data_IF_428849710421
#
_entry.id   IF_428849710421
#
_cell.length_a   1.000
_cell.length_b   1.000
_cell.length_c   1.000
_cell.angle_alpha   90.00
_cell.angle_beta   90.00
_cell.angle_gamma   90.00
#
_symmetry.space_group_name_H-M   'P 1'
#
loop_
_entity.id
_entity.type
_entity.pdbx_description
1 polymer ?
#
# COMPACT_ATOMS: atom_id res chain seq x y z
N UNK A 1 28.84 26.36 9.46
CA UNK A 1 27.98 25.49 8.46
C UNK A 1 26.70 25.06 9.84
N UNK A 2 25.74 25.37 9.55
CA UNK A 2 24.47 24.63 10.59
C UNK A 2 23.98 23.71 10.14
N UNK A 3 23.68 22.17 10.53
CA UNK A 3 22.73 21.20 10.52
C UNK A 3 21.38 21.53 10.23
N UNK A 4 20.61 21.68 9.11
CA UNK A 4 19.21 21.70 9.30
C UNK A 4 18.94 20.12 10.01
N UNK A 5 18.26 20.50 10.73
CA UNK A 5 17.22 19.61 11.28
C UNK A 5 16.10 18.96 10.49
N UNK A 6 15.36 18.04 10.22
CA UNK A 6 13.95 18.38 9.92
C UNK A 6 13.43 16.41 10.66
N UNK A 7 11.92 16.96 10.16
CA UNK A 7 11.51 15.72 11.29
C UNK A 7 10.89 14.51 10.06
N UNK A 8 10.87 13.33 10.34
CA UNK A 8 9.95 12.61 9.26
C UNK A 8 8.79 11.89 9.86
N UNK A 9 7.80 11.96 9.13
CA UNK A 9 6.17 11.24 9.46
C UNK A 9 5.99 10.10 8.37
N UNK A 10 5.37 8.99 9.00
CA UNK A 10 5.70 7.73 8.18
C UNK A 10 3.93 7.57 8.25
N UNK A 11 3.08 7.46 7.07
CA UNK A 11 1.87 7.48 6.80
C UNK A 11 1.48 6.31 6.71
N UNK A 12 0.98 5.48 7.63
CA UNK A 12 0.06 3.99 7.43
C UNK A 12 -0.72 4.15 6.04
N UNK A 13 -0.73 3.05 5.17
CA UNK A 13 -2.05 2.35 4.28
C UNK A 13 -2.71 1.80 4.27
N UNK A 14 -3.94 1.07 4.51
CA UNK A 14 -4.43 0.33 4.54
C UNK A 14 -5.00 -0.28 2.75
N UNK A 15 -4.66 -1.26 2.55
CA UNK A 15 -4.79 -2.18 1.20
C UNK A 15 -6.38 -1.58 1.11
N UNK A 16 -7.14 -1.63 1.65
CA UNK A 16 -8.48 -1.14 1.12
C UNK A 16 -8.16 0.61 0.36
N UNK A 17 -7.49 1.09 0.89
CA UNK A 17 -7.28 2.57 0.36
C UNK A 17 -6.96 2.65 -0.95
N UNK A 18 -6.96 3.79 -1.44
CA UNK A 18 -6.17 4.18 -2.40
C UNK A 18 -5.19 4.58 -2.14
N UNK A 19 -4.04 5.13 -3.03
CA UNK A 19 -2.76 5.90 -2.71
C UNK A 19 -3.13 7.50 -2.54
N UNK A 20 -3.32 8.00 -1.33
CA UNK A 20 -3.44 8.91 -1.08
C UNK A 20 -2.23 10.43 -1.72
N UNK A 21 -2.91 11.28 -2.63
CA UNK A 21 -2.43 11.72 -3.22
C UNK A 21 -1.92 13.41 -2.49
N UNK A 22 -2.20 13.96 -1.19
CA UNK A 22 -1.91 14.62 -0.16
C UNK A 22 -2.14 14.08 1.56
N UNK A 23 -1.50 15.00 2.39
CA UNK A 23 -1.80 14.45 3.52
C UNK A 23 -2.27 16.09 4.25
N UNK A 24 -3.10 16.38 5.68
CA UNK A 24 -2.96 17.30 6.11
C UNK A 24 -1.90 17.01 7.48
N UNK A 25 -1.16 17.94 7.58
CA UNK A 25 -0.66 17.77 9.11
C UNK A 25 -1.00 19.02 9.73
N UNK A 26 -1.48 18.70 11.40
CA UNK A 26 -1.59 19.23 12.28
C UNK A 26 -0.45 20.31 13.07
N UNK A 27 0.08 20.79 13.18
CA UNK A 27 1.49 20.95 14.08
C UNK A 27 0.90 21.42 15.35
N UNK A 28 0.11 23.12 15.17
CA UNK A 28 -0.20 23.02 16.49
C UNK A 28 -1.89 23.68 16.10
N UNK A 29 -3.09 24.42 17.01
CA UNK A 29 -3.95 24.25 17.16
C UNK A 29 -4.61 25.23 15.59
N UNK A 30 -3.29 26.19 15.32
CA UNK A 30 -3.72 27.23 14.53
C UNK A 30 -2.62 26.98 12.87
N UNK A 31 -1.72 26.20 12.89
CA UNK A 31 -1.15 25.85 11.80
C UNK A 31 -1.05 24.37 11.55
N UNK A 32 -2.33 24.38 10.15
CA UNK A 32 -2.35 23.18 9.69
C UNK A 32 -1.81 23.02 7.99
N UNK A 33 -1.02 22.39 7.56
CA UNK A 33 -0.20 21.88 6.38
C UNK A 33 -0.80 20.83 5.72
N UNK A 34 -1.27 21.50 4.19
CA UNK A 34 -1.36 20.36 3.14
C UNK A 34 0.02 20.06 2.62
N UNK A 35 0.17 18.48 2.77
CA UNK A 35 1.29 18.15 2.10
C UNK A 35 1.11 16.86 1.05
N UNK A 36 1.63 17.49 -0.27
CA UNK A 36 1.64 16.51 -1.71
C UNK A 36 2.45 15.58 -1.44
N UNK A 37 1.84 14.31 -2.22
CA UNK A 37 2.91 13.33 -2.12
C UNK A 37 3.01 13.05 -3.22
N UNK A 38 4.60 12.85 -3.96
CA UNK A 38 5.25 12.32 -4.97
C UNK A 38 5.58 10.97 -4.86
N UNK A 39 5.58 10.16 -5.33
CA UNK A 39 5.52 8.36 -5.19
C UNK A 39 6.57 8.41 -6.54
N UNK A 40 8.02 7.98 -6.28
CA UNK A 40 8.98 7.70 -6.44
C UNK A 40 8.72 5.99 -7.35
N UNK A 41 8.09 5.38 -6.35
CA UNK A 41 7.30 4.42 -6.74
C UNK A 41 6.46 3.72 -5.69
N UNK A 42 5.29 2.75 -6.57
CA UNK A 42 4.26 2.33 -5.83
C UNK A 42 4.06 0.62 -5.91
N UNK A 43 3.92 -0.08 -4.71
CA UNK A 43 3.95 -1.63 -4.37
C UNK A 43 2.53 -1.82 -5.33
N UNK A 44 2.62 -3.07 -5.87
CA UNK A 44 1.08 -3.61 -6.62
C UNK A 44 0.53 -4.03 -5.08
N UNK A 45 -0.50 -3.82 -5.10
CA UNK A 45 -1.92 -4.11 -4.52
C UNK A 45 -2.27 -5.58 -5.19
N UNK A 46 -2.39 -6.60 -4.31
CA UNK A 46 -3.50 -7.59 -5.08
C UNK A 46 -4.76 -7.65 -4.27
N UNK A 47 -5.60 -7.85 -5.29
CA UNK A 47 -6.89 -7.64 -4.50
C UNK A 47 -8.09 -8.78 -4.48
N UNK A 48 -7.20 -10.03 -4.19
CA UNK A 48 -7.37 -11.25 -3.68
C UNK A 48 -6.84 -11.39 -2.22
N UNK A 49 -5.90 -11.15 -1.86
CA UNK A 49 -5.44 -11.46 -0.24
C UNK A 49 -5.41 -9.50 0.42
N UNK A 50 -5.15 -9.34 -0.33
CA UNK A 50 -5.36 -7.50 0.49
C UNK A 50 -3.63 -7.28 1.09
N UNK A 51 -2.64 -7.20 0.24
CA UNK A 51 -2.01 -7.20 0.41
C UNK A 51 -0.66 -6.00 -0.46
N UNK A 52 0.13 -5.49 -0.10
CA UNK A 52 1.14 -5.02 -1.20
C UNK A 52 2.31 -6.59 -1.30
N UNK A 53 3.00 -5.97 -1.97
CA UNK A 53 4.24 -6.95 -3.21
C UNK A 53 4.37 -7.48 -4.24
N UNK A 54 2.99 -8.12 -4.36
CA UNK A 54 2.63 -8.52 -5.85
C UNK A 54 0.68 -8.24 -6.70
N UNK A 55 0.84 -8.78 -7.57
CA UNK A 55 -0.20 -8.17 -8.40
C UNK A 55 -1.17 -10.13 -8.46
N UNK A 56 -2.06 -9.70 -8.99
CA UNK A 56 -2.86 -11.47 -8.68
C UNK A 56 -2.30 -11.97 -9.00
N UNK A 57 -1.63 -12.19 -10.23
CA UNK A 57 -1.10 -13.08 -11.07
C UNK A 57 0.09 -14.01 -10.02
N UNK A 58 0.94 -13.15 -9.02
CA UNK A 58 1.78 -13.90 -8.46
C UNK A 58 1.05 -14.21 -6.80
N UNK A 59 -0.12 -14.05 -7.02
CA UNK A 59 -1.24 -14.41 -5.99
C UNK A 59 -0.99 -15.71 -4.88
N UNK A 60 -0.55 -16.24 -4.10
CA UNK A 60 -0.38 -17.74 -3.05
C UNK A 60 -1.48 -18.53 -3.24
N UNK A 61 -3.12 -17.79 -3.02
CA UNK A 61 -4.06 -18.08 -2.98
C UNK A 61 -4.79 -18.44 -4.39
N UNK A 62 -3.99 -17.77 -5.33
CA UNK A 62 -4.52 -18.07 -6.89
C UNK A 62 -3.47 -19.95 -6.73
N UNK A 63 -2.55 -20.07 -7.08
CA UNK A 63 -1.86 -21.29 -6.77
C UNK A 63 -2.56 -22.29 -6.00
N UNK A 64 -2.94 -21.92 -4.96
CA UNK A 64 -4.18 -22.96 -4.60
C UNK A 64 -5.17 -23.34 -4.78
N UNK A 65 -5.54 -22.12 -5.57
CA UNK A 65 -7.14 -22.50 -6.63
C UNK A 65 -6.88 -23.61 -7.35
N UNK A 66 -6.19 -23.08 -8.28
CA UNK A 66 -5.33 -23.93 -9.53
C UNK A 66 -4.94 -25.35 -8.92
N UNK A 67 -4.20 -25.58 -7.86
CA UNK A 67 -4.25 -27.04 -7.51
C UNK A 67 -5.42 -27.55 -6.87
N UNK A 68 -6.63 -27.15 -6.22
CA UNK A 68 -7.91 -27.50 -5.86
C UNK A 68 -8.45 -28.22 -7.29
N UNK A 69 -8.64 -27.18 -7.99
CA UNK A 69 -9.36 -27.58 -9.89
C UNK A 69 -8.46 -28.67 -10.17
N UNK A 70 -7.49 -29.21 -10.17
CA UNK A 70 -6.50 -29.84 -10.77
C UNK A 70 -7.14 -31.30 -10.07
N UNK A 71 -7.71 -31.46 -9.03
CA UNK A 71 -7.67 -32.54 -7.99
C UNK A 71 -8.75 -33.26 -8.10
N UNK A 72 -9.95 -32.55 -9.03
CA UNK A 72 -11.35 -32.40 -8.64
C UNK A 72 -11.88 -32.87 -10.45
N UNK A 73 -11.15 -34.05 -11.10
CA UNK A 73 -11.14 -34.51 -12.25
C UNK A 73 -11.32 -36.14 -11.82
N UNK A 74 -13.05 -36.19 -11.32
CA UNK A 74 -14.07 -37.56 -11.40
C UNK A 74 -14.06 -37.83 -12.36
N UNK A 75 -13.69 -39.04 -12.59
CA UNK A 75 -13.37 -40.26 -13.09
C UNK A 75 -14.91 -40.16 -14.16
#
# INVERSE_FOLDING_TARGET
>A
MTRTSYARVCVEIDTKCTYPDHATVVLDEQRTFKISFEYNWKPNKCSRCNIFGHNNQGCPKQKLERKNKAGDRVW
#
